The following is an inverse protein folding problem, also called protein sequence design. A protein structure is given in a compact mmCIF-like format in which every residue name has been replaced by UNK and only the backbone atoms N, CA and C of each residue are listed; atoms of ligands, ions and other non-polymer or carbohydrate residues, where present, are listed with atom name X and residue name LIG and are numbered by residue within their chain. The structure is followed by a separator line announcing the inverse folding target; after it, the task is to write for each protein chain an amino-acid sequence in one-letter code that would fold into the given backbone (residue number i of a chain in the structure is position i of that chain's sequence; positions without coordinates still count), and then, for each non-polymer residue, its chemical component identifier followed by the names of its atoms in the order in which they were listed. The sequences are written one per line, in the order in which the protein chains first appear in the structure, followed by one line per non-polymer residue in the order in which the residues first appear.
data_IF_091276123434
#
_entry.id   IF_091276123434
#
_cell.length_a   1.000
_cell.length_b   1.000
_cell.length_c   1.000
_cell.angle_alpha   90.00
_cell.angle_beta   90.00
_cell.angle_gamma   90.00
#
_symmetry.space_group_name_H-M   'P 1'
#
loop_
_entity.id
_entity.type
_entity.pdbx_description
1 polymer ?
#
# COMPACT_ATOMS: atom_id res chain seq x y z
N UNK A 1 18.02 -5.12 5.12
CA UNK A 1 18.24 -5.12 3.40
C UNK A 1 17.37 -4.37 2.17
N UNK A 2 15.49 -3.95 2.62
CA UNK A 2 15.71 -2.98 1.05
C UNK A 2 16.05 -2.18 1.23
N UNK A 3 16.14 -1.37 2.26
CA UNK A 3 16.92 -0.23 1.94
C UNK A 3 18.17 -0.10 1.26
N UNK A 4 18.89 -1.03 1.75
CA UNK A 4 20.35 -0.98 1.15
C UNK A 4 20.10 -1.44 -0.46
N UNK A 5 19.31 -1.87 -0.83
CA UNK A 5 19.34 -2.47 -1.99
C UNK A 5 18.68 -1.03 -3.23
N UNK A 6 17.48 -0.32 -2.58
CA UNK A 6 17.06 0.73 -3.02
C UNK A 6 17.98 2.03 -3.60
N UNK A 7 17.55 2.05 -5.02
CA UNK A 7 18.21 4.21 -5.19
C UNK A 7 17.65 5.12 -4.16
N UNK A 8 18.26 5.92 -4.09
CA UNK A 8 17.97 7.07 -2.90
C UNK A 8 16.61 7.86 -3.51
N UNK A 9 15.36 8.58 -2.56
CA UNK A 9 14.32 9.13 -3.26
C UNK A 9 13.58 7.69 -4.07
N UNK A 10 13.24 6.25 -4.14
CA UNK A 10 13.12 5.68 -4.36
C UNK A 10 11.77 4.99 -3.39
N UNK A 11 10.50 4.93 -3.76
CA UNK A 11 9.05 4.94 -3.09
C UNK A 11 9.41 3.24 -2.54
N UNK A 12 9.07 2.75 -1.60
CA UNK A 12 8.49 2.13 -0.86
C UNK A 12 7.44 1.62 -0.45
N UNK A 13 6.24 1.09 -0.56
CA UNK A 13 4.72 0.37 -0.15
C UNK A 13 4.99 -1.06 0.41
N UNK A 14 4.41 -0.97 1.75
CA UNK A 14 4.10 -1.90 2.79
C UNK A 14 2.54 -2.06 2.47
N UNK A 15 2.09 -3.47 2.42
CA UNK A 15 0.91 -4.00 2.31
C UNK A 15 0.64 -4.50 3.86
N UNK A 16 -0.80 -3.63 4.73
CA UNK A 16 -0.87 -3.85 6.28
C UNK A 16 -2.41 -4.16 6.37
N UNK A 17 -2.61 -4.84 6.79
CA UNK A 17 -4.50 -4.53 7.88
C UNK A 17 -4.27 -3.86 9.20
N UNK A 18 -5.21 -3.70 9.70
CA UNK A 18 -5.22 -2.47 10.91
C UNK A 18 -4.75 -2.92 12.03
N UNK A 19 -4.85 -4.08 11.85
CA UNK A 19 -3.63 -4.50 13.39
C UNK A 19 -2.59 -4.66 13.35
N UNK A 20 -1.63 -4.45 12.08
CA UNK A 20 -0.31 -4.63 11.89
C UNK A 20 0.50 -2.82 11.62
N UNK A 21 -0.85 -2.13 11.19
CA UNK A 21 -0.46 -0.53 11.00
C UNK A 21 0.55 0.00 11.83
N UNK A 22 0.33 0.26 12.77
CA UNK A 22 0.70 0.97 13.85
C UNK A 22 2.10 0.58 13.84
N UNK A 23 2.84 -0.59 14.20
CA UNK A 23 3.63 -1.42 13.72
C UNK A 23 4.83 -1.67 12.53
N UNK A 24 3.81 -1.25 11.40
CA UNK A 24 3.97 -1.12 9.73
C UNK A 24 4.60 0.19 9.85
N UNK A 25 4.17 1.49 10.67
CA UNK A 25 4.52 2.73 10.44
C UNK A 25 5.63 2.82 11.35
N UNK A 26 5.86 2.27 12.23
CA UNK A 26 7.10 1.72 12.91
C UNK A 26 8.26 2.06 12.18
N UNK A 27 8.36 0.41 11.97
CA UNK A 27 9.17 -0.02 11.25
C UNK A 27 9.62 0.66 10.01
N UNK A 28 9.04 0.79 9.33
CA UNK A 28 9.30 1.64 8.12
C UNK A 28 10.43 3.11 8.23
N UNK A 29 10.03 3.94 9.64
CA UNK A 29 10.71 4.78 10.09
C UNK A 29 12.09 3.97 10.67
N UNK A 30 11.92 3.05 11.23
CA UNK A 30 12.99 2.83 12.02
C UNK A 30 14.33 2.10 11.05
N UNK A 31 13.66 1.35 10.11
CA UNK A 31 14.26 1.26 9.04
C UNK A 31 15.28 2.13 7.95
N UNK A 32 14.92 3.30 8.16
CA UNK A 32 15.27 5.23 7.68
C UNK A 32 14.81 5.26 6.64
N UNK A 33 13.51 4.73 6.13
CA UNK A 33 12.70 5.58 5.24
C UNK A 33 11.74 6.95 5.80
N UNK A 34 12.09 7.68 4.78
CA UNK A 34 11.07 8.66 5.46
C UNK A 34 9.79 8.32 4.83
N UNK A 35 8.45 8.07 6.29
CA UNK A 35 7.45 8.12 6.19
C UNK A 35 6.47 9.61 5.22
N UNK A 36 5.35 9.04 4.29
CA UNK A 36 4.99 10.01 3.79
C UNK A 36 3.72 9.84 3.46
N UNK A 37 2.96 8.55 4.21
CA UNK A 37 1.43 8.86 4.50
C UNK A 37 0.89 6.96 4.41
N UNK A 38 -0.45 7.25 4.49
CA UNK A 38 -0.92 5.77 4.30
C UNK A 38 -1.72 6.16 2.98
N UNK A 39 -2.28 5.61 2.18
CA UNK A 39 -2.79 5.19 1.07
C UNK A 39 -3.87 3.64 1.43
N UNK A 40 -5.39 3.89 1.43
CA UNK A 40 -6.12 2.80 1.16
C UNK A 40 -6.66 2.05 0.03
N UNK A 41 -6.43 0.92 0.38
CA UNK A 41 -7.06 -0.17 -0.69
C UNK A 41 -8.97 -0.71 -0.09
N UNK A 42 -9.63 0.03 -0.83
CA UNK A 42 -10.86 -0.28 -0.21
C UNK A 42 -11.58 -1.88 -1.38
N UNK A 43 -11.28 -2.74 -0.30
CA UNK A 43 -12.26 -4.41 -0.97
C UNK A 43 -13.55 -4.28 -1.65
N UNK A 44 -14.60 -2.90 -1.36
CA UNK A 44 -15.72 -2.84 -1.64
C UNK A 44 -16.04 -3.72 -0.40
N UNK A 45 -17.71 -4.01 -0.08
CA UNK A 45 -18.49 -4.88 0.28
C UNK A 45 -18.52 -5.88 0.13
N UNK A 46 -17.81 -6.91 -0.53
CA UNK A 46 -17.47 -8.09 -0.74
C UNK A 46 -16.49 -9.51 0.37
N UNK A 47 -16.22 -8.16 1.39
CA UNK A 47 -15.25 -8.96 2.37
C UNK A 47 -16.93 -9.40 3.38
N UNK A 48 -16.06 -10.59 3.88
CA UNK A 48 -17.01 -11.27 4.83
C UNK A 48 -17.06 -10.84 5.72
N UNK A 49 -18.87 -10.25 6.27
CA UNK A 49 -18.81 -9.76 7.49
C UNK A 49 -19.40 -10.26 8.91
N UNK A 50 -19.06 -9.81 10.08
CA UNK A 50 -19.12 -10.10 11.56
C UNK A 50 -20.20 -8.89 12.19
N UNK A 51 -21.09 -10.39 12.42
CA UNK A 51 -21.92 -9.47 13.64
C UNK A 51 -21.71 -8.45 14.29
N UNK A 52 -22.07 -6.87 14.31
CA UNK A 52 -21.55 -6.19 16.04
C UNK A 52 -20.62 -5.91 15.23
N UNK A 53 -19.96 -5.71 14.27
CA UNK A 53 -18.69 -4.70 13.82
C UNK A 53 -18.53 -4.32 12.45
N UNK A 54 -17.63 -3.52 12.28
CA UNK A 54 -17.01 -2.60 10.86
C UNK A 54 -16.81 -4.02 10.27
N UNK A 55 -16.89 -3.88 8.88
CA UNK A 55 -16.71 -4.60 7.94
C UNK A 55 -14.80 -4.50 7.79
N UNK A 56 -14.22 -5.58 7.60
CA UNK A 56 -12.90 -5.39 7.37
C UNK A 56 -12.55 -5.24 5.65
N UNK A 57 -12.89 -4.15 5.38
CA UNK A 57 -13.27 -3.94 3.64
C UNK A 57 -12.14 -2.94 3.40
N UNK A 58 -11.41 -2.16 4.02
CA UNK A 58 -10.20 -1.75 4.13
C UNK A 58 -8.79 -2.40 4.35
N UNK A 59 -7.76 -2.29 3.55
CA UNK A 59 -6.14 -2.54 3.90
C UNK A 59 -5.76 -1.66 3.57
N UNK A 60 -4.71 -1.50 3.96
CA UNK A 60 -3.84 0.00 4.34
C UNK A 60 -2.38 -0.13 3.48
N UNK A 61 -1.78 0.67 2.74
CA UNK A 61 -0.17 0.50 2.40
C UNK A 61 0.40 1.43 2.85
N UNK A 62 1.10 1.35 3.80
CA UNK A 62 1.94 2.71 4.55
C UNK A 62 3.02 2.89 3.31
N UNK A 63 3.43 3.95 2.89
CA UNK A 63 4.23 4.36 1.96
C UNK A 63 5.32 5.58 1.86
N UNK A 64 6.58 5.03 1.83
CA UNK A 64 7.98 6.18 1.72
C UNK A 64 8.57 6.30 1.02
N UNK A 65 9.49 6.55 1.06
CA UNK A 65 11.02 6.92 0.17
C UNK A 65 11.97 6.94 0.82
N UNK A 66 12.86 6.41 -0.03
CA UNK A 66 14.40 6.50 0.59
C UNK A 66 15.04 7.87 0.51
N UNK A 67 14.90 8.55 1.85
CA UNK A 67 15.56 10.00 1.94
C UNK A 67 14.36 10.91 1.52
N UNK A 68 15.12 11.80 0.66
CA UNK A 68 13.96 12.78 0.05
C UNK A 68 13.65 12.06 -1.62
N UNK A 69 12.48 12.31 -2.07
CA UNK A 69 12.25 12.02 -3.18
C UNK A 69 12.54 14.08 -4.18
N UNK A 70 13.18 13.02 -5.63
CA UNK A 70 13.27 14.17 -6.45
C UNK A 70 11.88 14.75 -6.83
N UNK A 71 12.18 16.89 -6.88
CA UNK A 71 10.37 17.45 -7.32
C UNK A 71 10.37 17.40 -8.90
N UNK A 72 11.65 16.95 -9.29
CA UNK A 72 11.08 16.58 -10.79
C UNK A 72 10.59 14.92 -10.91
N UNK A 73 10.46 14.59 -10.11
CA UNK A 73 9.45 13.40 -10.70
C UNK A 73 8.60 13.07 -11.84
N UNK A 74 8.46 12.40 -12.66
CA UNK A 74 7.29 12.65 -13.72
C UNK A 74 5.83 11.64 -13.44
N UNK A 75 6.05 11.09 -12.16
CA UNK A 75 4.90 10.58 -11.69
C UNK A 75 3.66 11.37 -11.28
N UNK A 76 2.82 10.56 -11.86
CA UNK A 76 1.01 11.89 -11.95
C UNK A 76 1.07 12.08 -10.26
N UNK A 77 -0.44 12.77 -9.88
CA UNK A 77 -0.95 12.70 -8.35
C UNK A 77 -1.60 11.49 -8.77
N UNK A 78 -1.36 10.62 -7.46
CA UNK A 78 -2.00 8.92 -7.10
C UNK A 78 -3.32 9.46 -6.74
N UNK A 79 -4.43 8.92 -6.40
CA UNK A 79 -5.46 8.81 -5.46
C UNK A 79 -5.17 7.74 -4.01
N UNK A 80 -5.18 8.74 -3.16
CA UNK A 80 -4.91 8.37 -1.51
C UNK A 80 -6.27 7.36 -0.81
N UNK A 81 -6.99 6.77 -1.88
CA UNK A 81 -8.11 5.86 -1.86
C UNK A 81 -8.13 5.30 -3.30
N UNK A 82 -7.67 3.67 -3.04
CA UNK A 82 -8.29 3.18 -4.63
C UNK A 82 -9.44 2.13 -3.83
N UNK A 83 -9.97 1.88 -4.89
CA UNK A 83 -11.48 0.70 -4.22
C UNK A 83 -11.60 -0.31 -5.89
N UNK A 84 -11.09 -1.63 -5.06
CA UNK A 84 -10.50 -2.31 -6.08
C UNK A 84 -11.59 -3.85 -5.67
N UNK A 85 -12.56 -4.56 -5.98
CA UNK A 85 -12.86 -5.53 -5.23
C UNK A 85 -11.93 -6.99 -5.74
N UNK A 86 -11.97 -7.87 -5.01
CA UNK A 86 -10.97 -9.09 -4.39
C UNK A 86 -11.90 -9.83 -5.38
N UNK A 87 -11.49 -10.16 -7.19
CA UNK A 87 -11.83 -11.04 -7.94
C UNK A 87 -11.16 -12.54 -7.87
N UNK A 88 -12.49 -13.49 -7.39
CA UNK A 88 -11.82 -15.01 -7.10
C UNK A 88 -11.22 -14.92 -8.51
N UNK A 89 -11.50 -14.88 -9.94
CA UNK A 89 -10.47 -15.50 -11.23
C UNK A 89 -9.40 -14.37 -11.20
N UNK A 90 -9.00 -14.03 -10.85
CA UNK A 90 -7.76 -13.03 -10.55
C UNK A 90 -6.69 -13.06 -9.31
N UNK A 91 -7.54 -14.04 -9.01
CA UNK A 91 -6.24 -14.69 -7.31
C UNK A 91 -5.75 -15.84 -8.30
N UNK A 92 -3.91 -15.64 -8.26
CA UNK A 92 -3.31 -16.47 -8.16
C UNK A 92 -3.07 -17.46 -7.31
N UNK A 93 -3.41 -16.64 -5.91
CA UNK A 93 -3.04 -16.92 -4.45
C UNK A 93 -4.45 -16.58 -3.55
N UNK A 94 -4.40 -17.47 -2.28
CA UNK A 94 -5.46 -17.07 -1.40
C UNK A 94 -5.41 -15.66 -0.69
N UNK A 95 -3.86 -15.49 -0.64
CA UNK A 95 -4.04 -13.47 -0.40
C UNK A 95 -3.38 -12.66 -1.33
N UNK A 96 -3.31 -12.73 -2.65
CA UNK A 96 -3.05 -12.27 -3.28
C UNK A 96 -4.13 -10.95 -3.67
N UNK A 97 -3.02 -9.82 -3.88
CA UNK A 97 -3.33 -8.85 -4.58
C UNK A 97 -4.27 -8.76 -5.64
N UNK A 98 -5.14 -7.88 -6.01
CA UNK A 98 -6.03 -7.82 -7.65
C UNK A 98 -4.85 -7.34 -8.25
N UNK A 99 -4.77 -7.52 -9.70
CA UNK A 99 -3.64 -7.25 -10.30
C UNK A 99 -3.99 -5.55 -11.18
N UNK A 100 -5.17 -4.53 -10.80
CA UNK A 100 -5.45 -3.70 -11.00
C UNK A 100 -4.91 -2.83 -9.95
N UNK A 101 -5.32 -3.07 -9.16
CA UNK A 101 -4.21 -2.58 -7.79
C UNK A 101 -3.29 -2.23 -7.60
N UNK A 102 -2.46 -3.37 -8.22
CA UNK A 102 -0.73 -3.33 -8.52
C UNK A 102 -0.42 -2.10 -9.32
N UNK A 103 -1.04 -2.10 -10.36
CA UNK A 103 -1.16 -1.22 -11.94
C UNK A 103 -1.80 0.54 -11.04
N UNK A 104 -2.32 0.64 -10.42
CA UNK A 104 -2.71 2.17 -10.10
C UNK A 104 -1.40 2.34 -8.75
N UNK A 105 -1.06 1.11 -8.31
CA UNK A 105 0.35 1.85 -7.16
C UNK A 105 1.67 2.31 -7.37
N UNK A 106 2.01 1.06 -9.26
CA UNK A 106 3.47 1.29 -9.68
C UNK A 106 3.31 2.19 -10.46
N UNK A 107 2.40 2.95 -10.56
CA UNK A 107 2.62 4.47 -11.29
C UNK A 107 3.50 5.11 -10.17
N UNK A 108 3.71 5.24 -9.05
CA UNK A 108 4.54 5.91 -8.31
C UNK A 108 6.23 5.75 -8.95
N UNK A 109 6.34 4.57 -9.17
CA UNK A 109 7.29 4.67 -10.11
C UNK A 109 8.32 5.04 -11.34
N UNK A 110 7.46 5.50 -11.92
CA UNK A 110 7.20 6.47 -13.31
C UNK A 110 7.08 5.20 -14.33
#
# INVERSE_FOLDING_TARGET
ECARVLKDGAPVLLFTDWRQLPLTTDALQIAGFTWRGITVWDKTEGVRPQLGRFRNQAEYIVWGSKGNMPLDRRAPVLPGVIREAVRKNDKHHLTGKPTELMRHLVRICE
#
